data_IF_745230049493
#
_entry.id   IF_745230049493
#
_cell.length_a   1.000
_cell.length_b   1.000
_cell.length_c   1.000
_cell.angle_alpha   90.00
_cell.angle_beta   90.00
_cell.angle_gamma   90.00
#
_symmetry.space_group_name_H-M   'P 1'
#
loop_
_entity.id
_entity.type
_entity.pdbx_description
1 polymer ?
#
# COMPACT_ATOMS: atom_id res chain seq x y z
N UNK A 1 -33.87 -7.81 14.58
CA UNK A 1 -32.66 -7.95 15.13
C UNK A 1 -31.83 -7.77 14.17
N UNK A 2 -30.71 -6.39 14.36
CA UNK A 2 -29.54 -6.18 13.41
C UNK A 2 -28.72 -6.98 13.55
N UNK A 3 -28.33 -8.15 13.26
CA UNK A 3 -26.77 -8.68 13.33
C UNK A 3 -26.01 -7.72 12.78
N UNK A 4 -25.63 -6.50 13.07
CA UNK A 4 -24.34 -5.95 12.61
C UNK A 4 -23.10 -6.71 12.60
N UNK A 5 -22.88 -7.71 11.90
CA UNK A 5 -21.54 -8.19 11.89
C UNK A 5 -20.21 -6.91 11.44
N UNK A 6 -20.74 -6.18 11.28
CA UNK A 6 -19.57 -4.55 11.38
C UNK A 6 -19.33 -4.04 12.82
N UNK A 7 -19.06 -4.71 13.72
CA UNK A 7 -18.57 -4.22 14.53
C UNK A 7 -16.97 -4.70 14.78
N UNK A 8 -16.11 -3.33 15.25
CA UNK A 8 -14.96 -3.53 15.70
C UNK A 8 -14.28 -4.83 16.45
N UNK A 9 -15.03 -5.01 16.84
CA UNK A 9 -14.67 -6.70 17.66
C UNK A 9 -14.71 -7.78 16.85
N UNK A 10 -15.69 -7.44 16.03
CA UNK A 10 -15.98 -8.78 15.15
C UNK A 10 -14.48 -8.99 13.67
N UNK A 11 -14.73 -7.62 13.52
CA UNK A 11 -13.09 -7.56 13.06
C UNK A 11 -11.68 -7.93 13.48
N UNK A 12 -11.60 -7.24 14.70
CA UNK A 12 -10.23 -7.67 15.14
C UNK A 12 -10.26 -9.63 15.39
N UNK A 13 -11.56 -10.09 15.99
CA UNK A 13 -11.40 -11.30 15.96
C UNK A 13 -11.04 -12.26 14.46
N UNK A 14 -12.03 -11.82 13.63
CA UNK A 14 -11.49 -12.05 11.85
C UNK A 14 -10.08 -12.16 11.62
N UNK A 15 -9.39 -10.79 11.81
CA UNK A 15 -8.44 -10.64 11.27
C UNK A 15 -7.23 -11.06 12.72
N UNK A 16 -7.28 -11.49 13.51
CA UNK A 16 -6.50 -12.34 14.31
C UNK A 16 -6.37 -13.24 14.31
N UNK A 17 -7.47 -14.25 13.10
CA UNK A 17 -7.09 -15.84 12.93
C UNK A 17 -6.43 -16.14 11.11
N UNK A 18 -7.18 -14.87 10.84
CA UNK A 18 -6.44 -14.70 9.43
C UNK A 18 -4.90 -14.34 8.86
N UNK A 19 -4.19 -13.48 10.25
CA UNK A 19 -2.79 -13.77 10.26
C UNK A 19 -1.96 -14.52 10.19
N UNK A 20 -2.59 -15.40 10.37
CA UNK A 20 -1.78 -16.93 10.87
C UNK A 20 -1.16 -17.23 9.19
N UNK A 21 -2.03 -16.84 8.36
CA UNK A 21 -1.43 -17.61 6.93
C UNK A 21 -0.95 -16.67 6.22
N UNK A 22 -0.43 -15.50 6.78
CA UNK A 22 0.31 -14.55 5.98
C UNK A 22 1.94 -14.46 6.38
N UNK A 23 2.12 -15.28 7.48
CA UNK A 23 3.33 -15.49 8.09
C UNK A 23 4.16 -16.56 6.92
N UNK A 24 3.85 -17.11 6.66
CA UNK A 24 4.01 -18.25 5.63
C UNK A 24 4.25 -17.62 3.84
N UNK A 25 4.35 -16.52 3.64
CA UNK A 25 4.05 -15.76 2.12
C UNK A 25 5.50 -15.58 2.06
N UNK A 26 6.38 -16.51 1.56
CA UNK A 26 7.66 -15.84 0.76
C UNK A 26 7.25 -15.48 -1.07
N UNK A 27 7.56 -13.82 -1.10
CA UNK A 27 7.60 -13.56 -2.21
C UNK A 27 8.79 -12.15 -2.05
N UNK A 28 10.57 -12.02 -1.84
CA UNK A 28 10.84 -10.86 -2.02
C UNK A 28 10.92 -11.22 -3.33
N UNK A 29 10.43 -10.45 -4.45
CA UNK A 29 10.31 -10.82 -5.65
C UNK A 29 11.95 -9.74 -5.94
N UNK A 30 12.61 -10.54 -6.40
CA UNK A 30 14.26 -9.75 -6.38
C UNK A 30 14.08 -8.53 -7.59
N UNK A 31 14.27 -7.32 -7.77
CA UNK A 31 14.35 -6.41 -9.26
C UNK A 31 15.70 -6.29 -9.40
N UNK A 32 15.53 -6.72 -10.66
CA UNK A 32 16.95 -6.70 -11.82
C UNK A 32 17.57 -5.42 -10.98
N UNK A 33 18.79 -6.08 -10.51
CA UNK A 33 19.68 -5.33 -10.59
C UNK A 33 20.49 -3.48 -11.27
N UNK A 34 20.52 -2.54 -10.76
CA UNK A 34 20.86 -1.40 -11.48
C UNK A 34 19.37 -1.11 -11.92
N UNK A 35 18.49 -1.68 -12.26
CA UNK A 35 16.57 -0.51 -12.45
C UNK A 35 16.70 0.71 -11.73
N UNK A 36 16.06 1.66 -12.09
CA UNK A 36 14.91 2.27 -11.23
C UNK A 36 14.52 1.87 -10.34
N UNK A 37 13.84 2.13 -9.04
CA UNK A 37 13.30 1.66 -8.67
C UNK A 37 11.62 2.48 -9.17
N UNK A 38 10.60 1.58 -9.36
CA UNK A 38 9.35 2.40 -10.11
C UNK A 38 8.27 1.97 -8.91
N UNK A 39 7.73 3.62 -8.65
CA UNK A 39 6.81 4.16 -7.31
C UNK A 39 5.66 3.98 -8.26
N UNK A 40 4.46 3.67 -7.55
CA UNK A 40 3.16 3.61 -7.98
C UNK A 40 2.50 4.63 -6.62
N UNK A 41 1.90 5.87 -6.62
CA UNK A 41 1.47 6.45 -5.71
C UNK A 41 0.06 6.70 -5.81
N UNK A 42 -0.86 5.71 -4.74
CA UNK A 42 -1.93 5.89 -4.35
C UNK A 42 -2.68 6.82 -3.32
N UNK A 43 -3.38 7.88 -3.69
CA UNK A 43 -3.67 9.33 -3.09
C UNK A 43 -2.44 9.93 -3.06
N UNK A 44 -2.39 10.85 -4.16
CA UNK A 44 -1.07 11.55 -3.70
C UNK A 44 -1.70 13.45 -3.29
N UNK A 45 -2.61 13.64 -2.64
CA UNK A 45 -3.11 14.46 -1.84
C UNK A 45 -2.61 14.71 0.07
N UNK A 46 -2.66 15.40 0.50
CA UNK A 46 -1.82 15.88 2.23
C UNK A 46 -0.53 14.95 2.11
N UNK A 47 -0.96 13.89 2.79
CA UNK A 47 0.52 13.42 2.97
C UNK A 47 1.23 12.71 2.00
N UNK A 48 0.44 11.86 1.24
CA UNK A 48 0.75 10.91 -0.20
C UNK A 48 1.30 11.87 -0.93
N UNK A 49 1.32 13.34 -1.07
CA UNK A 49 2.04 14.41 -2.12
C UNK A 49 3.27 14.26 -1.12
N UNK A 50 4.05 14.88 -0.01
CA UNK A 50 4.68 14.94 0.70
C UNK A 50 5.64 13.51 0.50
N UNK A 51 4.95 12.46 0.67
CA UNK A 51 5.83 10.97 0.80
C UNK A 51 6.26 10.78 -1.30
N UNK A 52 4.99 11.25 -2.16
CA UNK A 52 5.82 11.38 -3.59
C UNK A 52 6.61 12.13 -3.73
N UNK A 53 6.73 13.16 -2.98
CA UNK A 53 7.26 14.54 -3.56
C UNK A 53 9.28 13.72 -2.88
N UNK A 54 9.48 13.26 -2.07
CA UNK A 54 10.64 12.19 -1.43
C UNK A 54 10.88 11.39 -2.64
N UNK A 55 10.07 10.35 -2.98
CA UNK A 55 10.45 9.59 -4.28
C UNK A 55 10.73 10.62 -5.42
N UNK A 56 10.20 11.59 -5.65
CA UNK A 56 10.60 12.36 -6.63
C UNK A 56 11.72 13.35 -6.62
N UNK A 57 12.21 12.99 -5.81
CA UNK A 57 13.95 13.88 -5.43
C UNK A 57 15.24 12.82 -5.31
N UNK A 58 14.54 11.58 -5.62
CA UNK A 58 15.37 10.46 -5.51
C UNK A 58 15.74 10.04 -6.64
N UNK A 59 17.20 10.08 -7.06
CA UNK A 59 17.75 9.82 -8.21
C UNK A 59 17.42 8.39 -9.01
N UNK A 60 17.34 7.74 -8.31
CA UNK A 60 17.25 6.26 -8.35
C UNK A 60 15.53 5.60 -8.40
N UNK A 61 14.81 6.50 -8.42
CA UNK A 61 13.54 5.89 -8.16
C UNK A 61 12.75 7.18 -9.36
N UNK A 62 11.81 6.53 -9.78
CA UNK A 62 10.80 7.20 -11.04
C UNK A 62 9.16 6.55 -10.57
N UNK A 63 8.45 8.24 -10.57
CA UNK A 63 6.70 7.50 -10.30
C UNK A 63 6.25 7.51 -11.49
N UNK A 64 5.56 5.96 -11.84
CA UNK A 64 5.54 5.26 -13.10
C UNK A 64 3.54 5.56 -12.89
N UNK A 65 3.34 5.85 -12.06
CA UNK A 65 1.61 5.59 -11.84
C UNK A 65 1.05 6.25 -10.34
N UNK A 66 -0.38 7.14 -10.77
CA UNK A 66 -0.92 7.90 -10.06
C UNK A 66 -2.21 7.19 -10.32
N UNK A 67 -2.80 7.47 -9.15
CA UNK A 67 -3.84 6.87 -8.63
C UNK A 67 -4.85 7.48 -7.26
N UNK A 68 -5.86 8.80 -7.69
CA UNK A 68 -6.55 9.63 -6.98
C UNK A 68 -7.94 8.93 -6.96
N UNK A 69 -8.80 9.56 -6.49
CA UNK A 69 -10.63 9.10 -6.05
C UNK A 69 -11.12 10.45 -7.05
N UNK A 70 -10.62 11.30 -6.97
CA UNK A 70 -10.80 12.68 -8.00
C UNK A 70 -9.61 13.07 -8.96
N UNK A 71 -10.11 13.09 -10.16
CA UNK A 71 -9.62 14.08 -11.62
C UNK A 71 -9.65 15.57 -10.70
N UNK A 72 -8.40 16.47 -10.89
CA UNK A 72 -8.02 17.21 -10.53
C UNK A 72 -8.73 18.37 -11.07
#
# INVERSE_FOLDING_TARGET
>A
MNTDTSSRRAFLKTTATASIFLASAPAVISAKPNSKIGVACIGVRGRGNSVMGSFLAEPDCEITHICDLRAN
#
